data_IF_681043338812
#
_entry.id   IF_681043338812
#
_cell.length_a   1.000
_cell.length_b   1.000
_cell.length_c   1.000
_cell.angle_alpha   90.00
_cell.angle_beta   90.00
_cell.angle_gamma   90.00
#
_symmetry.space_group_name_H-M   'P 1'
#
loop_
_entity.id
_entity.type
_entity.pdbx_description
1 polymer ?
#
# COMPACT_ATOMS: atom_id res chain seq x y z
N UNK A 1 -0.08 9.68 11.51
CA UNK A 1 -0.24 9.03 10.42
C UNK A 1 -0.45 7.85 10.74
N UNK A 2 -1.63 7.36 10.48
CA UNK A 2 -2.39 5.64 9.73
C UNK A 2 -1.47 5.16 8.76
N UNK A 3 -1.66 3.73 9.28
CA UNK A 3 -1.30 2.98 7.52
C UNK A 3 -2.20 2.03 7.58
N UNK A 4 -2.39 1.57 6.16
CA UNK A 4 -3.07 1.05 5.18
C UNK A 4 -2.45 0.15 4.71
N UNK A 5 -2.67 -1.22 4.84
CA UNK A 5 -1.87 -2.72 4.50
C UNK A 5 -3.01 -3.54 3.44
N UNK A 6 -2.80 -2.88 2.05
CA UNK A 6 -3.64 -3.60 1.19
C UNK A 6 -3.52 -5.08 1.10
N UNK A 7 -4.64 -6.34 1.35
CA UNK A 7 -4.31 -7.65 1.34
C UNK A 7 -5.47 -8.20 0.41
N UNK A 8 -6.19 -7.43 -0.58
CA UNK A 8 -6.90 -8.02 -1.81
C UNK A 8 -6.53 -8.19 -2.74
N UNK A 9 -6.18 -9.43 -2.89
CA UNK A 9 -6.06 -9.94 -4.14
C UNK A 9 -6.46 -11.45 -4.43
N UNK A 10 -6.82 -12.00 -5.74
CA UNK A 10 -7.24 -12.93 -6.23
C UNK A 10 -6.32 -14.19 -6.28
N UNK A 11 -5.52 -14.10 -5.90
CA UNK A 11 -3.91 -15.10 -6.04
C UNK A 11 -3.77 -15.79 -7.10
N UNK A 12 -4.76 -15.60 -8.09
CA UNK A 12 -5.11 -16.79 -9.50
C UNK A 12 -3.32 -16.98 -10.19
N UNK A 13 -2.14 -16.27 -10.13
CA UNK A 13 -1.00 -15.77 -10.67
C UNK A 13 -0.16 -17.52 -10.64
N UNK A 14 -0.45 -18.05 -8.96
CA UNK A 14 0.11 -18.63 -8.35
C UNK A 14 -0.40 -20.31 -8.71
N UNK A 15 -1.43 -20.31 -8.99
CA UNK A 15 -2.34 -21.60 -9.28
C UNK A 15 -1.11 -22.67 -9.97
N UNK A 16 -1.38 -23.95 -8.97
CA UNK A 16 -2.01 -24.52 -8.33
C UNK A 16 -2.19 -23.80 -7.01
N UNK A 17 -1.16 -23.49 -6.24
CA UNK A 17 -0.63 -23.33 -4.86
C UNK A 17 -1.22 -22.24 -4.59
N UNK A 18 -2.01 -21.05 -5.10
CA UNK A 18 -2.85 -20.10 -4.95
C UNK A 18 -4.19 -20.25 -5.56
N UNK A 19 -5.36 -20.31 -4.71
CA UNK A 19 -6.35 -19.41 -5.33
C UNK A 19 -7.53 -19.36 -4.22
N UNK A 20 -8.73 -18.35 -5.22
CA UNK A 20 -9.46 -17.16 -4.29
C UNK A 20 -9.49 -17.40 -2.81
N UNK A 21 -9.70 -18.90 -2.01
CA UNK A 21 -9.96 -19.34 -0.69
C UNK A 21 -8.36 -19.11 0.12
N UNK A 22 -7.49 -19.16 -0.70
CA UNK A 22 -5.96 -19.50 -0.19
C UNK A 22 -5.34 -18.27 -0.91
N UNK A 23 -5.37 -17.15 -1.44
CA UNK A 23 -4.43 -15.90 -1.73
C UNK A 23 -2.90 -15.90 -1.63
N UNK A 24 -1.83 -16.06 -2.79
CA UNK A 24 -0.56 -15.79 -2.63
C UNK A 24 0.31 -15.27 -1.26
N UNK A 25 -0.55 -14.01 -1.07
CA UNK A 25 -0.03 -13.33 0.05
C UNK A 25 0.06 -14.14 1.55
N UNK A 26 -0.80 -15.21 1.71
CA UNK A 26 -0.99 -15.78 2.82
C UNK A 26 -0.42 -17.25 3.42
N UNK A 27 0.37 -17.72 1.62
CA UNK A 27 1.47 -18.79 1.84
C UNK A 27 2.43 -18.80 2.13
N UNK A 28 2.89 -19.63 3.15
CA UNK A 28 3.78 -19.62 3.83
C UNK A 28 5.04 -19.93 3.24
N UNK A 29 5.17 -19.52 1.88
CA UNK A 29 6.33 -19.75 0.91
C UNK A 29 7.98 -18.44 1.29
N UNK A 30 7.52 -17.85 2.38
CA UNK A 30 8.97 -16.74 2.78
C UNK A 30 9.53 -17.03 3.72
N UNK A 31 11.41 -17.47 3.71
CA UNK A 31 12.12 -17.46 4.96
C UNK A 31 11.38 -16.72 6.08
N UNK A 32 11.56 -16.91 7.15
CA UNK A 32 11.37 -16.31 8.20
C UNK A 32 12.94 -15.34 8.04
N UNK A 33 13.10 -13.98 9.00
CA UNK A 33 14.02 -12.97 8.92
C UNK A 33 14.49 -13.69 10.31
N UNK A 34 14.26 -14.53 11.23
CA UNK A 34 14.96 -15.03 12.12
C UNK A 34 16.20 -16.23 12.32
N UNK A 35 16.31 -16.47 10.98
CA UNK A 35 17.83 -17.52 10.77
C UNK A 35 16.88 -18.67 11.26
N UNK A 36 15.74 -18.92 11.43
CA UNK A 36 14.68 -20.24 11.63
C UNK A 36 14.75 -20.74 10.11
N UNK A 37 14.36 -21.71 10.09
CA UNK A 37 14.55 -22.96 9.02
C UNK A 37 12.88 -22.78 9.05
N UNK A 38 12.10 -21.81 9.27
CA UNK A 38 10.56 -21.72 9.29
C UNK A 38 10.12 -20.84 8.40
N UNK A 39 9.11 -21.40 7.60
CA UNK A 39 8.48 -20.30 6.52
C UNK A 39 7.52 -19.39 6.79
N UNK A 40 7.06 -18.37 6.56
CA UNK A 40 6.42 -17.26 6.99
C UNK A 40 5.64 -16.98 5.28
N UNK A 41 4.25 -16.44 5.84
CA UNK A 41 3.58 -15.34 4.61
C UNK A 41 4.15 -14.19 4.60
N UNK A 42 3.53 -13.53 2.91
CA UNK A 42 4.22 -12.37 2.97
C UNK A 42 3.28 -11.35 3.97
N UNK A 43 2.36 -12.08 4.56
CA UNK A 43 1.52 -11.24 5.84
C UNK A 43 2.14 -11.00 7.01
N UNK A 44 2.39 -11.94 7.37
CA UNK A 44 3.36 -12.77 8.40
C UNK A 44 5.05 -11.75 8.42
N UNK A 45 5.74 -11.40 7.37
CA UNK A 45 6.60 -11.31 7.22
C UNK A 45 6.53 -9.65 7.28
N UNK A 46 5.51 -8.64 6.65
CA UNK A 46 5.32 -7.53 6.90
C UNK A 46 4.82 -7.34 7.67
N UNK A 47 3.99 -7.90 8.63
CA UNK A 47 3.51 -7.42 10.02
C UNK A 47 4.72 -7.87 10.86
N UNK A 48 5.76 -8.19 10.87
CA UNK A 48 7.20 -8.55 11.71
C UNK A 48 7.31 -6.80 11.26
N UNK A 49 7.46 -6.86 9.94
CA UNK A 49 8.25 -5.84 10.36
C UNK A 49 7.54 -4.11 10.44
N UNK A 50 6.51 -4.20 10.68
CA UNK A 50 5.77 -3.24 10.74
C UNK A 50 5.88 -2.96 13.03
N UNK A 51 5.87 -4.38 13.43
CA UNK A 51 6.27 -4.08 14.69
C UNK A 51 7.58 -3.65 14.62
N UNK A 52 8.56 -4.15 14.31
CA UNK A 52 9.87 -3.84 14.26
C UNK A 52 10.06 -2.19 14.43
N UNK A 53 9.01 -2.00 12.93
CA UNK A 53 9.13 -0.22 12.50
C UNK A 53 8.32 0.66 13.60
N UNK A 54 7.37 0.16 14.55
CA UNK A 54 6.33 0.80 15.74
C UNK A 54 5.40 1.33 14.62
N UNK A 55 4.40 0.73 13.73
CA UNK A 55 3.73 1.17 12.59
C UNK A 55 2.27 -0.05 13.23
N UNK A 56 2.47 -0.72 13.36
CA UNK A 56 1.50 -1.91 13.87
C UNK A 56 0.51 -1.45 14.48
N UNK A 57 0.40 -1.06 15.93
CA UNK A 57 -0.17 -0.32 16.13
C UNK A 57 -1.64 0.83 15.06
N UNK A 58 -1.10 1.25 14.56
CA UNK A 58 -1.52 2.21 13.70
C UNK A 58 -2.00 1.61 12.37
N UNK A 59 -2.10 0.27 12.24
CA UNK A 59 -1.93 -0.26 10.80
C UNK A 59 -3.40 -1.00 10.78
N UNK A 60 -4.05 -0.60 9.76
CA UNK A 60 -5.54 -1.70 9.35
C UNK A 60 -5.20 -2.19 8.43
N UNK A 61 -5.41 -3.54 8.12
CA UNK A 61 -5.21 -4.68 6.88
C UNK A 61 -6.59 -4.72 6.31
N UNK A 62 -6.69 -4.01 5.07
CA UNK A 62 -7.99 -4.21 4.13
C UNK A 62 -7.98 -5.51 3.48
N UNK A 63 -9.26 -5.72 3.16
CA UNK A 63 -9.27 -7.26 2.79
C UNK A 63 -10.89 -8.25 2.74
N UNK A 64 -10.94 -8.89 1.75
CA UNK A 64 -12.61 -9.22 1.46
C UNK A 64 -12.52 -10.26 2.50
N UNK A 65 -14.09 -10.30 2.90
CA UNK A 65 -14.64 -11.22 3.93
C UNK A 65 -14.18 -12.35 3.87
N UNK A 66 -13.94 -13.04 3.10
CA UNK A 66 -13.64 -14.52 2.71
C UNK A 66 -12.33 -14.54 3.34
N UNK A 67 -11.53 -13.69 3.29
CA UNK A 67 -9.93 -13.62 4.12
C UNK A 67 -10.04 -13.33 5.31
N UNK A 68 -11.07 -12.69 5.88
CA UNK A 68 -10.42 -12.26 7.77
C UNK A 68 -10.22 -13.33 8.52
N UNK A 69 -10.97 -14.56 8.49
CA UNK A 69 -10.13 -15.80 8.94
C UNK A 69 -8.97 -16.07 9.11
N UNK A 70 -8.82 -15.98 7.62
CA UNK A 70 -7.26 -16.47 7.62
C UNK A 70 -6.00 -15.33 7.89
N UNK A 71 -6.35 -14.39 7.46
CA UNK A 71 -5.72 -13.14 8.47
C UNK A 71 -5.63 -13.21 10.00
N UNK A 72 -6.82 -13.66 10.74
CA UNK A 72 -6.85 -13.53 11.89
C UNK A 72 -6.27 -15.05 12.61
N UNK A 73 -5.96 -16.05 11.92
CA UNK A 73 -4.72 -16.70 11.87
C UNK A 73 -3.88 -16.85 12.03
N UNK A 74 -3.21 -16.08 11.43
CA UNK A 74 -2.09 -15.71 10.94
C UNK A 74 -1.64 -14.29 12.06
N UNK A 75 -2.39 -13.17 12.11
CA UNK A 75 -2.08 -11.76 12.65
C UNK A 75 -3.06 -11.67 13.72
N UNK A 76 -2.96 -12.62 14.59
CA UNK A 76 -4.66 -12.57 15.04
C UNK A 76 -4.87 -10.76 16.18
N UNK A 77 -3.64 -9.98 16.21
CA UNK A 77 -4.03 -8.63 16.07
C UNK A 77 -4.38 -7.84 15.32
N UNK A 78 -4.39 -8.11 14.53
CA UNK A 78 -4.83 -7.46 13.15
C UNK A 78 -5.66 -6.77 12.68
N UNK A 79 -6.01 -5.42 12.75
CA UNK A 79 -7.39 -4.57 12.72
C UNK A 79 -7.70 -5.13 11.68
N UNK A 80 -8.88 -5.34 10.98
CA UNK A 80 -9.36 -5.73 9.27
C UNK A 80 -10.29 -4.53 9.24
N UNK A 81 -10.40 -3.81 8.03
CA UNK A 81 -11.53 -2.93 7.37
C UNK A 81 -11.38 -4.35 6.29
N UNK A 82 -13.18 -4.55 6.17
CA UNK A 82 -13.47 -6.20 5.53
C UNK A 82 -13.91 -4.82 4.18
N UNK A 83 -13.29 -5.76 3.29
CA UNK A 83 -14.49 -4.87 1.77
C UNK A 83 -15.45 -5.89 1.39
N UNK A 84 -17.02 -5.21 1.17
CA UNK A 84 -18.18 -6.01 1.24
C UNK A 84 -18.06 -6.35 -0.49
N UNK A 85 -17.18 -6.43 -1.51
CA UNK A 85 -16.86 -6.47 -2.71
C UNK A 85 -15.64 -6.26 -3.27
N UNK A 86 -15.01 -6.54 -4.33
CA UNK A 86 -13.65 -6.18 -4.86
C UNK A 86 -14.02 -4.39 -5.55
N UNK A 87 -13.49 -3.24 -5.71
CA UNK A 87 -13.90 -1.95 -6.13
C UNK A 87 -12.51 -1.44 -6.87
N UNK A 88 -11.39 -2.15 -6.85
CA UNK A 88 -10.21 -2.25 -7.46
C UNK A 88 -9.25 -1.04 -5.88
N UNK A 89 -8.79 -0.75 -6.31
CA UNK A 89 -7.45 0.44 -5.11
C UNK A 89 -7.89 1.12 -4.73
N UNK A 90 -9.08 2.27 -5.26
CA UNK A 90 -9.53 3.67 -5.08
C UNK A 90 -10.61 3.42 -3.95
N UNK A 91 -11.82 1.99 -4.07
CA UNK A 91 -12.28 1.76 -3.50
C UNK A 91 -11.84 1.35 -2.10
N UNK A 92 -10.72 0.28 -2.09
CA UNK A 92 -10.37 -0.31 -0.84
C UNK A 92 -9.57 0.71 0.06
N UNK A 93 -8.57 2.08 -0.52
CA UNK A 93 -8.38 3.19 -0.21
C UNK A 93 -9.40 3.84 0.81
N UNK A 94 -10.38 4.57 0.28
CA UNK A 94 -12.16 4.84 0.20
C UNK A 94 -12.42 4.66 1.69
N UNK A 95 -12.53 2.92 1.91
CA UNK A 95 -13.24 2.22 2.88
C UNK A 95 -12.03 2.14 3.76
N UNK A 96 -10.75 2.43 3.64
CA UNK A 96 -9.48 2.07 4.68
C UNK A 96 -10.08 3.45 5.47
N UNK A 97 -9.76 4.80 4.79
CA UNK A 97 -10.04 5.69 5.10
C UNK A 97 -11.28 5.91 6.19
N UNK A 98 -12.71 5.47 5.54
CA UNK A 98 -13.90 5.60 6.46
C UNK A 98 -13.64 4.59 7.81
N UNK A 99 -12.94 3.42 7.71
CA UNK A 99 -13.02 2.64 8.61
C UNK A 99 -12.02 3.46 9.66
N UNK A 100 -10.98 4.24 9.41
CA UNK A 100 -9.92 4.46 10.35
C UNK A 100 -10.80 5.77 10.71
N UNK A 101 -11.39 6.76 10.06
CA UNK A 101 -11.89 7.49 10.60
C UNK A 101 -13.34 7.21 12.03
N UNK A 102 -14.48 6.44 11.79
CA UNK A 102 -15.22 5.48 12.29
C UNK A 102 -14.81 5.09 13.39
N UNK A 103 -13.99 3.83 13.20
CA UNK A 103 -13.52 3.21 13.99
C UNK A 103 -12.10 2.90 14.49
N UNK A 104 -11.08 3.55 13.35
CA UNK A 104 -9.90 3.66 13.96
C UNK A 104 -9.37 4.16 14.96
N UNK A 105 -10.41 5.40 15.15
CA UNK A 105 -9.75 6.67 16.03
C UNK A 105 -8.86 7.63 15.33
N UNK A 106 -8.69 7.62 13.94
CA UNK A 106 -8.30 8.79 13.63
C UNK A 106 -9.68 9.89 13.09
N UNK A 107 -7.99 11.13 13.18
CA UNK A 107 -9.07 12.74 12.60
C UNK A 107 -9.23 12.64 11.20
N UNK A 108 -10.26 13.77 10.59
CA UNK A 108 -10.12 13.61 9.15
C UNK A 108 -9.19 14.43 8.89
N UNK A 109 -8.01 15.23 9.48
CA UNK A 109 -6.87 15.47 9.30
C UNK A 109 -5.50 15.28 9.33
N UNK A 110 -5.74 13.93 9.86
CA UNK A 110 -4.47 12.58 9.81
C UNK A 110 -4.41 12.34 8.55
N UNK A 111 -3.06 11.84 8.03
CA UNK A 111 -2.97 10.85 6.98
C UNK A 111 -2.35 9.19 7.15
N UNK A 112 -3.06 8.90 6.22
CA UNK A 112 -2.99 7.51 6.01
C UNK A 112 -1.98 7.40 4.68
N UNK A 113 -0.88 6.66 4.88
CA UNK A 113 -0.16 5.44 4.12
C UNK A 113 -0.62 4.34 3.78
N UNK A 114 -0.85 3.92 2.58
CA UNK A 114 -1.57 2.88 2.04
C UNK A 114 -0.44 2.15 1.39
N UNK A 115 0.02 0.80 1.62
CA UNK A 115 0.82 0.22 1.20
C UNK A 115 0.46 -1.54 0.73
N UNK A 116 0.84 -2.04 0.04
CA UNK A 116 0.66 -3.28 -0.99
C UNK A 116 0.97 -4.20 0.65
N UNK A 117 0.88 -5.79 0.39
CA UNK A 117 1.29 -6.67 1.54
C UNK A 117 2.40 -7.60 0.80
N UNK A 118 2.14 -7.54 -0.11
CA UNK A 118 3.65 -8.20 -1.10
C UNK A 118 4.63 -7.70 -1.28
N UNK A 119 5.41 -6.84 -0.93
CA UNK A 119 6.89 -6.08 -1.77
C UNK A 119 8.10 -7.24 -0.59
N UNK A 120 8.90 -7.21 -1.22
CA UNK A 120 9.84 -7.99 -0.46
C UNK A 120 10.97 -6.72 -0.05
N UNK A 121 10.71 -6.01 0.99
CA UNK A 121 11.42 -4.92 1.66
C UNK A 121 12.19 -4.92 2.42
N UNK A 122 13.29 -4.01 2.89
CA UNK A 122 14.04 -4.02 3.75
C UNK A 122 13.77 -2.27 5.00
N UNK A 123 14.62 -2.73 5.97
CA UNK A 123 13.76 -1.68 7.08
C UNK A 123 13.88 -0.01 6.31
N UNK A 124 14.73 0.01 5.23
CA UNK A 124 14.58 1.40 5.20
C UNK A 124 13.43 1.85 3.94
N UNK A 125 12.39 0.76 3.76
CA UNK A 125 11.13 1.05 3.39
C UNK A 125 10.39 1.61 4.00
N UNK A 126 10.08 0.96 5.01
CA UNK A 126 9.07 1.87 5.85
C UNK A 126 9.99 2.70 6.65
N UNK A 127 11.11 3.45 6.30
CA UNK A 127 11.24 4.94 7.23
C UNK A 127 11.19 5.53 6.69
N UNK A 128 10.86 4.92 5.01
CA UNK A 128 10.78 6.16 3.54
C UNK A 128 9.15 6.11 3.84
N UNK A 129 8.64 5.20 3.88
CA UNK A 129 7.23 5.42 4.42
C UNK A 129 6.58 6.82 5.67
N UNK A 130 6.71 6.57 7.10
CA UNK A 130 7.11 7.26 8.00
C UNK A 130 7.92 8.98 7.54
N UNK A 131 8.38 9.13 6.53
CA UNK A 131 8.34 10.37 6.18
C UNK A 131 7.16 10.74 5.45
N UNK A 132 6.39 10.26 4.48
CA UNK A 132 5.66 10.66 3.61
C UNK A 132 4.54 11.84 4.13
N UNK A 133 4.29 11.47 5.73
CA UNK A 133 3.44 12.69 6.40
C UNK A 133 3.90 13.97 6.35
N UNK A 134 5.51 14.16 6.70
CA UNK A 134 6.18 15.32 6.42
C UNK A 134 6.36 16.14 5.25
N UNK A 135 6.21 15.22 4.34
CA UNK A 135 6.22 15.99 2.37
C UNK A 135 4.93 15.84 2.70
N UNK A 136 3.68 15.39 2.67
CA UNK A 136 2.43 16.11 2.16
C UNK A 136 2.03 16.98 3.37
N UNK A 137 2.60 17.71 4.36
CA UNK A 137 2.25 18.56 5.26
C UNK A 137 3.64 19.66 4.70
N UNK A 138 4.26 19.66 4.11
CA UNK A 138 5.51 20.58 3.68
C UNK A 138 5.10 20.81 2.26
N UNK A 139 4.55 20.01 1.58
CA UNK A 139 4.28 20.46 -0.17
C UNK A 139 2.65 20.83 -0.25
N UNK A 140 1.80 20.46 0.67
CA UNK A 140 0.41 20.55 0.34
C UNK A 140 -0.03 19.81 -0.68
N UNK A 141 0.42 18.97 -0.72
CA UNK A 141 0.27 17.98 -2.17
C UNK A 141 -0.96 17.22 -1.82
N UNK A 142 -2.32 16.88 -2.23
CA UNK A 142 -3.54 16.25 -2.21
C UNK A 142 -2.95 14.44 -2.37
N UNK A 143 -2.10 14.23 -2.79
CA UNK A 143 -1.46 12.84 -3.30
C UNK A 143 0.36 12.62 -2.71
N UNK A 144 0.66 11.98 -1.95
CA UNK A 144 2.17 11.77 -1.97
C UNK A 144 2.26 10.04 -2.10
N UNK A 145 3.43 9.77 -3.02
CA UNK A 145 3.71 8.47 -3.95
C UNK A 145 4.81 8.34 -3.60
N UNK A 146 5.20 7.04 -3.51
CA UNK A 146 6.53 6.27 -3.34
C UNK A 146 6.93 5.91 -4.72
N UNK A 147 8.62 6.24 -4.93
CA UNK A 147 9.08 6.06 -6.09
C UNK A 147 10.54 5.22 -5.61
N UNK A 148 10.73 4.15 -6.79
CA UNK A 148 12.36 3.62 -6.94
C UNK A 148 12.94 3.62 -8.23
N UNK A 149 14.09 3.73 -7.82
CA UNK A 149 14.71 4.17 -8.94
C UNK A 149 14.81 2.80 -10.04
N UNK A 150 14.64 2.99 -11.12
CA UNK A 150 14.27 1.64 -12.21
C UNK A 150 15.85 0.99 -12.25
N UNK A 151 15.76 0.25 -12.52
CA UNK A 151 16.80 -0.92 -12.80
C UNK A 151 16.94 -1.75 -14.19
N UNK A 152 15.71 -1.76 -14.82
CA UNK A 152 15.40 -2.14 -15.74
C UNK A 152 14.29 -1.96 -16.58
N UNK A 153 13.89 -1.64 -18.09
CA UNK A 153 12.55 -1.40 -18.36
C UNK A 153 11.53 -2.06 -18.07
N UNK A 154 11.18 -2.08 -17.41
CA UNK A 154 9.58 -3.01 -16.68
C UNK A 154 8.84 -2.62 -17.21
N UNK A 155 7.97 -3.45 -18.14
CA UNK A 155 6.44 -3.40 -18.69
C UNK A 155 5.28 -4.17 -17.57
N UNK A 156 5.83 -4.34 -16.45
CA UNK A 156 4.83 -4.62 -15.51
C UNK A 156 4.67 -3.43 -14.27
N UNK A 157 4.83 -2.48 -14.60
CA UNK A 157 5.13 -1.52 -13.44
C UNK A 157 4.50 0.06 -13.75
N UNK A 158 4.09 0.75 -12.79
CA UNK A 158 3.88 2.34 -12.94
C UNK A 158 5.17 2.83 -13.00
N UNK A 159 5.26 3.67 -13.94
CA UNK A 159 6.51 4.92 -13.90
C UNK A 159 5.84 6.05 -13.40
N UNK A 160 6.59 6.89 -12.43
CA UNK A 160 6.49 8.67 -11.57
C UNK A 160 7.46 9.20 -12.66
N UNK A 161 6.91 10.28 -13.76
CA UNK A 161 7.77 10.96 -13.81
C UNK A 161 8.12 12.07 -13.18
N UNK A 162 9.68 12.57 -13.02
CA UNK A 162 9.63 13.61 -11.60
C UNK A 162 9.80 14.92 -12.15
N UNK A 163 9.36 16.16 -11.36
CA UNK A 163 8.72 17.47 -12.24
C UNK A 163 10.41 17.98 -10.84
N UNK A 164 9.68 19.04 -10.17
CA UNK A 164 11.03 20.21 -9.59
C UNK A 164 11.16 19.16 -8.62
N UNK A 165 12.31 19.22 -8.48
CA UNK A 165 13.30 18.72 -7.24
C UNK A 165 12.83 20.30 -5.93
N UNK A 166 12.61 19.44 -4.64
CA UNK A 166 12.31 20.63 -3.77
C UNK A 166 13.39 19.70 -2.38
N UNK A 167 13.44 20.37 -1.53
CA UNK A 167 13.94 20.02 -0.12
C UNK A 167 13.61 18.83 0.44
N UNK A 168 13.79 17.65 -0.06
CA UNK A 168 12.91 16.04 1.08
C UNK A 168 11.87 15.70 0.16
N UNK A 169 11.49 16.48 -1.33
CA UNK A 169 10.88 15.66 -2.32
C UNK A 169 10.68 15.94 -3.46
N UNK A 170 10.03 15.52 -4.43
CA UNK A 170 10.13 15.41 -5.58
C UNK A 170 8.70 16.09 -6.42
N UNK A 171 8.26 16.90 -6.86
CA UNK A 171 6.35 17.01 -7.89
C UNK A 171 6.77 15.88 -8.58
N UNK A 172 5.50 15.42 -8.87
CA UNK A 172 5.13 14.45 -9.97
C UNK A 172 4.52 15.67 -11.01
N UNK A 173 5.66 15.23 -12.37
CA UNK A 173 4.67 15.99 -13.72
C UNK A 173 3.96 14.77 -14.37
N UNK A 174 4.31 13.36 -14.31
CA UNK A 174 3.51 13.05 -15.02
C UNK A 174 3.16 11.26 -14.42
N UNK A 175 2.34 10.57 -15.21
CA UNK A 175 2.87 8.79 -15.04
C UNK A 175 2.01 8.03 -16.03
N UNK A 176 2.52 7.03 -15.79
CA UNK A 176 2.81 6.41 -16.85
C UNK A 176 2.42 4.44 -16.12
N UNK A 177 1.22 4.30 -16.73
CA UNK A 177 0.76 2.63 -16.04
C UNK A 177 1.18 1.86 -17.25
N UNK A 178 2.29 0.95 -16.68
CA UNK A 178 2.45 -0.67 -17.43
C UNK A 178 2.74 0.04 -19.25
N UNK A 179 4.19 0.69 -19.35
CA UNK A 179 4.34 1.03 -20.39
C UNK A 179 4.91 -0.12 -21.27
N UNK A 180 5.00 -0.32 -22.72
CA UNK A 180 5.47 -1.12 -23.73
C UNK A 180 7.49 -0.90 -23.38
N UNK A 181 7.87 -2.11 -23.70
CA UNK A 181 9.71 -2.08 -23.08
C UNK A 181 10.29 -0.42 -24.07
N UNK A 182 9.58 -0.26 -25.04
CA UNK A 182 10.35 1.24 -25.90
C UNK A 182 9.83 2.32 -24.65
N UNK A 183 8.69 2.43 -24.50
CA UNK A 183 8.47 3.72 -23.58
C UNK A 183 9.01 3.34 -22.10
N UNK A 184 8.90 2.49 -21.98
CA UNK A 184 9.33 2.35 -20.98
C UNK A 184 11.08 2.55 -20.77
N UNK A 185 11.86 2.73 -21.76
CA UNK A 185 13.13 2.71 -21.99
C UNK A 185 13.29 4.34 -22.00
N UNK A 186 12.47 4.93 -22.71
CA UNK A 186 12.46 6.35 -23.02
C UNK A 186 12.08 7.19 -21.29
N UNK A 187 11.20 6.47 -20.75
CA UNK A 187 10.75 6.95 -19.41
C UNK A 187 12.01 7.01 -18.82
N UNK A 188 13.01 5.99 -18.58
CA UNK A 188 14.49 5.54 -17.71
C UNK A 188 15.03 7.13 -17.84
N UNK A 189 14.95 6.95 -19.33
CA UNK A 189 16.10 7.90 -19.57
C UNK A 189 15.51 9.49 -19.10
N UNK A 190 14.18 9.64 -18.92
CA UNK A 190 14.15 10.87 -18.37
C UNK A 190 14.27 11.15 -16.85
N UNK A 191 14.60 9.87 -16.16
CA UNK A 191 14.79 9.67 -14.82
C UNK A 191 13.65 9.17 -13.93
N UNK A 192 12.49 8.87 -15.01
CA UNK A 192 10.77 7.89 -14.40
C UNK A 192 11.60 7.85 -12.80
N UNK A 193 10.97 7.27 -12.40
CA UNK A 193 10.54 5.97 -11.01
C UNK A 193 9.70 4.90 -11.16
N UNK A 194 9.81 3.91 -10.67
CA UNK A 194 9.03 3.01 -10.76
C UNK A 194 8.15 3.62 -9.80
N UNK A 195 6.41 3.10 -9.41
CA UNK A 195 5.65 3.35 -8.86
C UNK A 195 5.70 2.23 -7.75
N UNK A 196 6.01 2.30 -6.34
CA UNK A 196 6.20 1.21 -5.59
C UNK A 196 5.03 1.06 -5.15
N UNK A 197 3.77 1.33 -5.61
CA UNK A 197 2.01 1.04 -4.96
C UNK A 197 2.16 1.65 -3.66
N UNK A 198 2.92 2.81 -2.97
CA UNK A 198 2.81 3.28 -1.81
C UNK A 198 1.85 4.61 -2.18
N UNK A 199 0.91 4.92 -1.23
CA UNK A 199 0.24 6.14 -1.79
C UNK A 199 0.01 6.66 -0.14
N UNK A 200 0.48 7.89 -0.06
CA UNK A 200 -0.09 8.78 1.12
C UNK A 200 -1.11 10.05 1.14
N UNK A 201 -2.31 9.76 1.74
CA UNK A 201 -3.30 10.97 1.33
C UNK A 201 -3.98 11.22 3.06
N UNK A 202 -4.50 12.65 2.82
CA UNK A 202 -4.90 13.00 3.54
C UNK A 202 -6.36 12.42 3.78
N UNK A 203 -6.99 12.04 5.37
CA UNK A 203 -8.39 11.41 5.14
C UNK A 203 -9.38 11.92 4.86
N UNK A 204 -9.88 13.15 5.51
CA UNK A 204 -10.69 13.90 5.46
C UNK A 204 -10.79 14.48 3.52
N UNK A 205 -9.46 14.49 2.65
CA UNK A 205 -10.09 14.55 1.50
C UNK A 205 -10.41 13.31 0.56
N UNK A 206 -10.23 12.56 1.28
CA UNK A 206 -10.75 11.17 0.38
C UNK A 206 -11.82 10.77 1.06
N UNK A 207 -12.83 11.19 2.02
CA UNK A 207 -13.84 11.24 2.94
C UNK A 207 -14.70 12.54 1.52
N UNK A 208 -13.83 13.26 1.63
CA UNK A 208 -14.88 14.57 1.26
C UNK A 208 -15.24 14.36 -0.41
N UNK A 209 -14.35 13.48 -0.85
CA UNK A 209 -14.30 13.12 -2.93
C UNK A 209 -15.36 11.68 -2.80
N UNK A 210 -15.40 10.87 -1.44
CA UNK A 210 -16.13 9.70 -1.54
C UNK A 210 -18.12 10.40 -1.82
N UNK A 211 -18.13 11.69 -0.79
CA UNK A 211 -19.44 12.31 -0.52
C UNK A 211 -19.88 13.12 -2.17
N UNK A 212 -18.51 13.15 -2.77
CA UNK A 212 -18.81 13.48 -4.28
C UNK A 212 -19.14 13.05 -5.16
N UNK A 213 -19.19 11.75 -4.87
CA UNK A 213 -19.61 10.72 -5.50
C UNK A 213 -20.89 9.88 -4.92
N UNK A 214 -21.87 10.56 -4.24
CA UNK A 214 -22.63 9.54 -3.02
C UNK A 214 -22.27 8.55 -2.17
N UNK A 215 -21.14 8.59 -2.17
CA UNK A 215 -20.67 7.51 -0.78
C UNK A 215 -20.62 7.82 0.47
N UNK A 216 -21.00 7.12 1.37
CA UNK A 216 -21.57 7.76 2.69
C UNK A 216 -19.90 8.18 2.97
N UNK A 217 -19.40 8.79 4.35
CA UNK A 217 -18.24 9.16 4.91
C UNK A 217 -17.83 7.71 6.11
N UNK A 218 -19.08 7.26 6.42
CA UNK A 218 -18.59 6.21 7.65
C UNK A 218 -18.86 4.85 6.93
N UNK A 219 -18.44 4.38 7.58
CA UNK A 219 -17.73 2.42 8.00
C UNK A 219 -19.06 1.82 8.27
#
# INVERSE_FOLDING_TARGET
>A
MYYVLLSGGSGRRLWPLSNEARPKQYLKLVNKEDNSMERCSMLQRVWAQLKEAGMAERTVITAGADQRELIKSQVREAQIAVEPGRRDTFGAVLLSCAWLWSRGGASKDDYAAVMPVDPYTEEAYFETVKQLEEVMKKSGAEVGLMGAVPSYPSVKYGYILPGERKDGWISVKGFAEKPDEEKAEELMKQGALWNCGVFCVRIGDILKRAVSYGVPEDY
#
